data_IF_795903429049
#
_entry.id   IF_795903429049
#
_cell.length_a   1.000
_cell.length_b   1.000
_cell.length_c   1.000
_cell.angle_alpha   90.00
_cell.angle_beta   90.00
_cell.angle_gamma   90.00
#
_symmetry.space_group_name_H-M   'P 1'
#
loop_
_entity.id
_entity.type
_entity.pdbx_description
1 polymer ?
#
# COMPACT_ATOMS: atom_id res chain seq x y z
N UNK A 1 26.59 -45.57 -15.47
CA UNK A 1 26.09 -45.99 -17.39
C UNK A 1 24.49 -44.94 -16.92
N UNK A 2 24.29 -43.16 -17.25
CA UNK A 2 22.81 -42.63 -17.36
C UNK A 2 22.59 -43.41 -18.79
N UNK A 3 21.26 -44.21 -18.28
CA UNK A 3 20.29 -44.50 -19.55
C UNK A 3 20.03 -43.40 -20.59
N UNK A 4 20.60 -43.24 -21.68
CA UNK A 4 19.80 -42.10 -22.87
C UNK A 4 18.27 -41.78 -23.00
N UNK A 5 17.66 -40.57 -22.63
CA UNK A 5 16.88 -40.86 -21.84
C UNK A 5 15.96 -41.21 -23.50
N UNK A 6 14.90 -41.81 -24.07
CA UNK A 6 14.26 -42.03 -25.46
C UNK A 6 12.69 -41.17 -25.22
N UNK A 7 12.89 -40.39 -26.91
CA UNK A 7 11.64 -39.69 -27.08
C UNK A 7 10.72 -40.49 -27.44
N UNK A 8 10.22 -41.50 -26.64
CA UNK A 8 9.35 -42.37 -27.24
C UNK A 8 7.60 -41.95 -27.15
N UNK A 9 6.52 -42.05 -27.90
CA UNK A 9 5.32 -41.42 -27.61
C UNK A 9 4.39 -41.76 -25.99
N UNK A 10 3.81 -41.23 -25.89
CA UNK A 10 3.39 -40.96 -24.17
C UNK A 10 4.49 -40.41 -23.39
N UNK A 11 5.76 -40.37 -23.57
CA UNK A 11 6.51 -39.53 -23.03
C UNK A 11 6.37 -38.11 -22.64
N UNK A 12 6.35 -37.70 -21.19
CA UNK A 12 6.38 -36.13 -20.43
C UNK A 12 8.16 -35.45 -21.65
N UNK A 13 7.81 -34.69 -21.72
CA UNK A 13 8.86 -33.65 -21.96
C UNK A 13 9.14 -32.03 -21.93
N UNK A 14 9.61 -31.26 -21.54
CA UNK A 14 10.18 -29.80 -21.66
C UNK A 14 10.34 -29.21 -23.30
N UNK A 15 9.24 -28.57 -23.34
CA UNK A 15 9.88 -27.86 -24.94
C UNK A 15 9.87 -26.83 -24.76
N UNK A 16 11.35 -25.91 -24.88
CA UNK A 16 11.46 -24.72 -25.79
C UNK A 16 10.69 -24.41 -27.09
N UNK A 17 9.88 -22.51 -26.40
CA UNK A 17 9.59 -22.56 -27.78
C UNK A 17 10.08 -20.86 -28.71
N UNK A 18 11.66 -21.07 -28.11
CA UNK A 18 11.84 -19.72 -28.90
C UNK A 18 12.88 -19.89 -30.00
N UNK A 19 12.62 -19.42 -30.86
CA UNK A 19 12.57 -20.20 -32.14
C UNK A 19 13.92 -19.64 -32.58
N UNK A 20 14.83 -18.18 -31.51
CA UNK A 20 16.28 -17.71 -32.47
C UNK A 20 17.02 -17.84 -31.17
N UNK A 21 18.39 -18.05 -30.96
CA UNK A 21 19.21 -18.00 -29.91
C UNK A 21 19.12 -16.96 -29.53
N UNK A 22 18.40 -16.17 -28.35
CA UNK A 22 19.00 -15.47 -27.61
C UNK A 22 18.97 -15.84 -26.90
N UNK A 23 19.51 -14.86 -25.23
CA UNK A 23 20.27 -15.14 -24.26
C UNK A 23 18.99 -15.43 -23.09
N UNK A 24 17.80 -15.87 -23.67
CA UNK A 24 16.87 -16.56 -22.94
C UNK A 24 15.93 -17.12 -23.57
N UNK A 25 16.31 -18.27 -22.66
CA UNK A 25 14.82 -19.51 -23.29
C UNK A 25 13.90 -19.79 -22.20
N UNK A 26 12.41 -20.45 -22.78
CA UNK A 26 11.39 -20.52 -22.10
C UNK A 26 10.96 -22.17 -22.03
N UNK A 27 10.88 -22.91 -21.31
CA UNK A 27 10.60 -23.93 -21.29
C UNK A 27 8.85 -23.95 -21.04
N UNK A 28 8.33 -25.36 -21.51
CA UNK A 28 6.89 -26.22 -21.44
C UNK A 28 6.90 -27.37 -21.44
N UNK A 29 5.97 -27.69 -20.51
CA UNK A 29 5.49 -29.04 -20.16
C UNK A 29 4.91 -29.65 -21.38
N UNK A 30 5.25 -30.77 -22.22
CA UNK A 30 4.31 -31.17 -23.17
C UNK A 30 4.57 -33.28 -22.96
N UNK A 31 3.58 -33.65 -23.78
CA UNK A 31 3.68 -34.96 -23.90
C UNK A 31 3.80 -35.61 -25.39
N UNK A 32 4.51 -36.21 -25.95
CA UNK A 32 5.15 -36.63 -27.16
C UNK A 32 4.02 -37.63 -27.71
N UNK A 33 3.23 -37.17 -28.92
CA UNK A 33 1.93 -37.64 -29.37
C UNK A 33 2.75 -38.71 -30.28
N UNK A 34 3.87 -38.27 -31.18
CA UNK A 34 4.11 -38.99 -32.32
C UNK A 34 5.25 -38.69 -32.85
N UNK A 35 6.13 -39.10 -33.72
CA UNK A 35 7.55 -38.99 -34.67
C UNK A 35 6.69 -38.60 -35.73
N UNK A 36 6.94 -36.91 -36.47
CA UNK A 36 6.88 -36.17 -37.33
C UNK A 36 7.90 -36.84 -38.63
N UNK A 37 8.96 -36.60 -38.25
CA UNK A 37 9.81 -37.03 -39.04
C UNK A 37 11.41 -37.33 -37.82
N UNK A 38 12.44 -37.56 -39.04
CA UNK A 38 13.73 -38.41 -37.98
C UNK A 38 14.06 -37.15 -36.88
N UNK A 39 13.75 -36.35 -36.95
CA UNK A 39 14.27 -34.79 -36.08
C UNK A 39 13.27 -33.93 -35.68
N UNK A 40 11.78 -34.73 -35.95
CA UNK A 40 10.99 -33.76 -35.10
C UNK A 40 9.49 -34.61 -34.65
N UNK A 41 9.17 -34.08 -33.35
CA UNK A 41 7.94 -34.54 -33.11
C UNK A 41 6.96 -33.78 -32.60
N UNK A 42 5.78 -34.54 -32.94
CA UNK A 42 4.78 -33.78 -32.82
C UNK A 42 3.99 -33.98 -30.74
N UNK A 43 4.18 -32.47 -29.95
CA UNK A 43 3.70 -33.18 -28.99
C UNK A 43 2.46 -32.02 -29.14
N UNK A 44 1.56 -32.04 -27.51
CA UNK A 44 0.95 -31.81 -26.96
C UNK A 44 0.73 -31.22 -25.58
N UNK A 45 0.92 -29.52 -25.60
CA UNK A 45 1.02 -28.93 -24.19
C UNK A 45 -0.15 -29.62 -23.40
N UNK A 46 0.75 -29.34 -22.12
CA UNK A 46 -0.18 -30.18 -21.01
C UNK A 46 -1.30 -28.81 -20.42
N UNK A 47 -1.33 -27.22 -21.18
CA UNK A 47 -2.15 -26.53 -21.11
C UNK A 47 -3.09 -26.38 -22.13
N UNK A 48 -4.53 -26.24 -21.62
CA UNK A 48 -5.69 -26.92 -22.24
C UNK A 48 -5.86 -25.84 -23.46
N UNK A 49 -5.29 -25.05 -24.09
CA UNK A 49 -5.51 -23.80 -24.87
C UNK A 49 -4.41 -24.01 -26.35
N UNK A 50 -3.04 -25.05 -26.25
CA UNK A 50 -2.27 -25.14 -27.60
C UNK A 50 -2.57 -25.89 -28.53
N UNK A 51 -2.82 -25.68 -29.27
CA UNK A 51 -2.88 -27.03 -30.76
C UNK A 51 -1.40 -27.58 -30.73
N UNK A 52 -1.67 -29.32 -30.92
CA UNK A 52 -0.46 -29.83 -30.81
C UNK A 52 0.11 -29.50 -32.12
N UNK A 53 1.56 -29.15 -31.86
CA UNK A 53 2.80 -28.58 -33.01
C UNK A 53 3.95 -29.63 -32.90
N UNK A 54 4.52 -29.52 -34.18
CA UNK A 54 5.88 -30.12 -34.27
C UNK A 54 7.00 -29.01 -33.77
N UNK A 55 7.72 -29.80 -33.23
CA UNK A 55 9.06 -29.44 -32.69
C UNK A 55 9.92 -30.04 -32.41
N UNK A 56 11.22 -29.50 -33.11
CA UNK A 56 12.61 -30.39 -33.32
C UNK A 56 13.20 -30.84 -31.94
N UNK A 57 13.82 -31.98 -31.96
CA UNK A 57 14.64 -32.66 -31.17
C UNK A 57 15.64 -31.74 -30.26
N UNK A 58 16.43 -30.52 -31.16
CA UNK A 58 16.88 -29.41 -29.92
C UNK A 58 16.14 -28.85 -29.42
N UNK A 59 14.70 -28.76 -29.94
CA UNK A 59 13.78 -28.18 -28.37
C UNK A 59 13.33 -28.85 -27.28
N UNK A 60 14.11 -29.89 -27.46
CA UNK A 60 13.40 -30.88 -26.14
C UNK A 60 14.10 -31.12 -25.17
N UNK A 61 13.84 -30.97 -23.80
CA UNK A 61 14.82 -31.94 -22.98
C UNK A 61 13.65 -33.19 -22.14
N UNK A 62 14.23 -33.52 -21.85
CA UNK A 62 13.82 -35.02 -20.78
C UNK A 62 13.46 -33.82 -19.72
N UNK A 63 11.75 -34.18 -18.92
CA UNK A 63 11.20 -33.42 -17.46
C UNK A 63 12.51 -34.06 -16.24
N UNK A 64 12.70 -32.86 -16.34
CA UNK A 64 13.70 -33.07 -15.06
C UNK A 64 13.25 -34.03 -13.63
N UNK A 65 14.30 -35.01 -13.36
CA UNK A 65 14.24 -36.04 -12.78
C UNK A 65 13.43 -35.26 -11.25
N UNK A 66 12.80 -35.97 -10.51
CA UNK A 66 12.64 -34.99 -8.81
C UNK A 66 13.87 -35.53 -8.27
N UNK A 67 13.85 -34.02 -7.45
CA UNK A 67 15.27 -33.74 -6.85
C UNK A 67 15.68 -34.93 -6.14
N UNK A 68 16.57 -35.37 -6.35
CA UNK A 68 17.14 -35.80 -4.63
C UNK A 68 17.23 -35.18 -4.07
N UNK A 69 16.82 -36.22 -2.71
CA UNK A 69 16.48 -35.75 -1.36
C UNK A 69 17.64 -34.25 -0.77
N UNK A 70 18.81 -34.74 -1.32
CA UNK A 70 19.67 -33.12 -1.18
C UNK A 70 20.68 -32.48 -1.82
N UNK A 71 19.97 -31.27 -1.66
CA UNK A 71 20.43 -30.18 -2.61
C UNK A 71 20.56 -29.12 -1.34
N UNK A 72 21.73 -28.72 -2.01
CA UNK A 72 22.37 -27.15 -1.45
C UNK A 72 23.22 -26.44 -2.29
N UNK A 73 22.71 -25.24 -2.62
CA UNK A 73 22.93 -24.55 -3.72
C UNK A 73 23.99 -23.21 -3.16
N UNK A 74 25.30 -23.38 -3.98
CA UNK A 74 26.78 -22.64 -3.34
C UNK A 74 26.72 -21.27 -4.52
N UNK A 75 27.67 -20.28 -3.83
CA UNK A 75 27.91 -19.33 -4.56
C UNK A 75 28.62 -19.91 -6.26
N UNK A 76 28.03 -19.24 -7.33
CA UNK A 76 28.35 -19.49 -8.72
C UNK A 76 27.47 -20.35 -9.18
N UNK A 77 26.76 -21.51 -8.28
CA UNK A 77 26.18 -22.39 -8.82
C UNK A 77 25.05 -21.89 -9.91
N UNK A 78 25.24 -22.57 -11.19
CA UNK A 78 23.82 -22.45 -12.43
C UNK A 78 22.65 -22.82 -11.69
N UNK A 79 21.34 -22.27 -11.02
CA UNK A 79 20.25 -22.31 -10.76
C UNK A 79 19.18 -22.36 -11.45
N UNK A 80 17.96 -22.89 -11.63
CA UNK A 80 17.00 -22.38 -12.47
C UNK A 80 15.79 -22.03 -11.36
N UNK A 81 15.34 -21.07 -11.71
CA UNK A 81 14.58 -19.91 -11.03
C UNK A 81 12.83 -20.40 -11.29
N UNK A 82 12.12 -20.61 -10.97
CA UNK A 82 10.31 -20.33 -11.39
C UNK A 82 9.89 -19.03 -11.11
N UNK A 83 9.78 -17.87 -12.63
CA UNK A 83 9.23 -16.95 -12.54
C UNK A 83 7.93 -16.65 -13.73
N UNK A 84 7.57 -15.43 -13.34
CA UNK A 84 6.50 -15.46 -14.53
C UNK A 84 6.00 -16.59 -15.44
N UNK A 85 5.32 -17.95 -14.54
CA UNK A 85 5.02 -19.02 -15.44
C UNK A 85 5.96 -19.85 -16.16
N UNK A 86 7.64 -19.37 -16.21
CA UNK A 86 8.70 -20.19 -16.72
C UNK A 86 9.35 -20.61 -15.82
N UNK A 87 10.16 -21.61 -16.05
CA UNK A 87 12.10 -22.11 -15.60
C UNK A 87 12.85 -21.12 -16.18
N UNK A 88 13.77 -19.95 -15.30
CA UNK A 88 15.11 -19.30 -16.00
C UNK A 88 15.91 -19.60 -15.33
N UNK A 89 17.17 -20.14 -16.17
CA UNK A 89 18.24 -20.20 -15.44
C UNK A 89 19.08 -18.93 -15.28
N UNK A 90 19.88 -18.80 -13.48
CA UNK A 90 20.87 -17.66 -13.05
C UNK A 90 21.40 -18.14 -12.63
N UNK A 91 22.53 -17.32 -12.37
CA UNK A 91 23.66 -17.75 -11.30
C UNK A 91 23.65 -16.71 -10.10
N UNK A 92 23.68 -18.47 -9.52
CA UNK A 92 23.35 -17.70 -7.77
C UNK A 92 23.88 -16.71 -7.11
N UNK A 93 24.73 -15.57 -7.80
CA UNK A 93 25.29 -14.70 -7.36
C UNK A 93 24.22 -13.68 -7.24
N UNK A 94 22.75 -13.80 -8.36
CA UNK A 94 22.43 -12.68 -7.89
C UNK A 94 20.97 -12.42 -6.95
N UNK A 95 20.37 -13.69 -6.86
CA UNK A 95 19.95 -14.08 -5.53
C UNK A 95 20.67 -13.95 -4.21
N UNK A 96 21.98 -14.34 -4.21
CA UNK A 96 22.77 -13.76 -2.96
C UNK A 96 23.31 -12.85 -2.72
N UNK A 97 23.07 -11.69 -4.27
CA UNK A 97 23.25 -10.32 -3.74
C UNK A 97 22.10 -9.82 -2.97
N UNK A 98 20.75 -10.06 -3.53
CA UNK A 98 19.40 -9.93 -2.98
C UNK A 98 19.68 -9.74 -1.70
N UNK A 99 19.51 -11.09 -1.11
CA UNK A 99 20.02 -11.62 0.29
C UNK A 99 20.25 -10.87 0.94
N UNK A 100 21.98 -10.73 0.52
CA UNK A 100 23.13 -9.97 0.86
C UNK A 100 22.73 -8.40 1.66
N UNK A 101 21.65 -7.71 -0.27
CA UNK A 101 21.20 -6.60 -0.03
C UNK A 101 20.41 -6.65 1.42
N UNK A 102 19.38 -7.34 1.24
CA UNK A 102 18.04 -7.38 2.56
C UNK A 102 19.18 -7.45 3.93
N UNK A 103 20.13 -8.62 4.20
CA UNK A 103 20.92 -8.54 5.00
C UNK A 103 21.61 -7.40 5.76
N UNK A 104 22.05 -6.57 4.75
CA UNK A 104 23.13 -5.93 5.04
C UNK A 104 22.09 -4.46 5.12
N UNK A 105 20.93 -4.09 4.49
CA UNK A 105 19.86 -3.20 5.26
C UNK A 105 19.30 -3.31 6.95
N UNK A 106 19.72 -4.87 7.08
CA UNK A 106 19.24 -5.06 8.64
C UNK A 106 20.21 -5.30 9.55
N UNK A 107 21.63 -5.30 8.96
CA UNK A 107 22.81 -5.26 9.35
C UNK A 107 23.11 -3.47 9.47
N UNK A 108 22.80 -2.45 8.84
CA UNK A 108 22.79 -0.96 8.77
C UNK A 108 22.47 -0.56 10.46
N UNK A 109 21.81 -1.61 10.97
CA UNK A 109 21.66 -0.90 12.50
C UNK A 109 22.68 -1.86 14.03
N UNK A 110 24.07 -2.65 13.42
CA UNK A 110 24.38 -3.18 14.13
C UNK A 110 26.17 -2.68 13.79
N UNK A 111 26.94 -2.18 14.52
CA UNK A 111 28.14 -1.34 14.65
C UNK A 111 29.41 -2.07 13.92
N UNK A 112 29.65 -0.96 12.70
CA UNK A 112 30.29 -1.26 11.52
C UNK A 112 31.79 -2.33 11.75
N UNK A 113 32.47 -2.39 13.28
CA UNK A 113 33.70 -3.22 13.27
C UNK A 113 33.63 -4.55 12.93
N UNK A 114 32.73 -5.42 13.44
CA UNK A 114 32.88 -6.83 13.26
C UNK A 114 32.61 -7.59 11.43
N UNK A 115 32.27 -6.82 10.73
CA UNK A 115 32.29 -7.36 9.15
C UNK A 115 33.80 -7.20 8.50
N UNK A 116 34.83 -6.72 8.97
CA UNK A 116 35.88 -6.79 8.04
C UNK A 116 36.18 -7.85 8.13
N UNK A 117 36.18 -9.04 8.84
CA UNK A 117 36.73 -10.05 9.71
C UNK A 117 35.73 -11.67 8.63
N UNK A 118 34.63 -11.70 7.93
CA UNK A 118 33.95 -12.41 7.56
C UNK A 118 33.77 -12.98 5.98
N UNK A 119 35.03 -12.84 5.54
CA UNK A 119 35.11 -13.18 4.21
C UNK A 119 35.63 -14.35 3.87
N UNK A 120 34.53 -15.28 4.11
CA UNK A 120 34.54 -17.32 3.90
C UNK A 120 33.35 -17.76 4.73
N UNK A 121 32.58 -18.33 4.13
CA UNK A 121 31.37 -19.39 4.24
C UNK A 121 30.26 -18.94 4.70
N UNK A 122 29.21 -19.71 4.49
CA UNK A 122 27.88 -20.00 4.00
C UNK A 122 27.00 -19.63 5.37
N UNK A 123 27.18 -18.57 6.28
CA UNK A 123 26.81 -18.19 7.82
C UNK A 123 25.23 -17.96 7.44
N UNK A 124 24.45 -17.84 6.52
CA UNK A 124 22.65 -17.39 6.71
C UNK A 124 22.21 -18.66 6.88
N UNK A 125 22.53 -19.91 5.88
CA UNK A 125 22.08 -21.60 5.88
C UNK A 125 22.60 -22.04 7.85
N UNK A 126 23.16 -21.47 8.00
CA UNK A 126 23.05 -21.52 9.75
C UNK A 126 22.19 -20.70 10.66
N UNK A 127 21.71 -19.98 10.63
CA UNK A 127 20.74 -19.05 11.15
C UNK A 127 19.46 -19.94 11.41
N UNK A 128 18.54 -20.14 12.56
CA UNK A 128 17.48 -20.39 12.99
C UNK A 128 16.60 -19.96 11.99
N UNK A 129 15.13 -20.71 12.12
CA UNK A 129 14.45 -20.66 11.20
C UNK A 129 13.31 -19.08 11.17
N UNK A 130 13.55 -18.98 12.36
CA UNK A 130 12.38 -17.38 13.13
C UNK A 130 13.34 -16.13 12.73
N UNK A 131 14.94 -16.24 12.57
CA UNK A 131 15.61 -15.32 12.14
C UNK A 131 15.16 -15.38 10.47
N UNK A 132 15.51 -16.84 9.68
CA UNK A 132 14.92 -16.49 8.11
C UNK A 132 13.71 -15.94 8.08
N UNK A 133 12.54 -16.18 8.48
CA UNK A 133 11.33 -16.25 8.29
C UNK A 133 11.55 -14.53 8.93
N UNK A 134 12.00 -13.76 9.72
CA UNK A 134 12.57 -12.53 10.30
C UNK A 134 12.90 -11.79 8.87
N UNK A 135 13.98 -12.26 7.90
CA UNK A 135 15.07 -11.82 7.19
C UNK A 135 13.89 -11.78 5.57
N UNK A 136 12.90 -13.04 5.68
CA UNK A 136 11.43 -12.99 4.54
C UNK A 136 10.47 -12.33 4.57
N UNK A 137 10.28 -11.87 5.61
CA UNK A 137 8.74 -10.73 5.82
C UNK A 137 9.33 -9.05 4.73
N UNK A 138 10.65 -9.12 5.07
CA UNK A 138 11.22 -7.90 4.42
C UNK A 138 11.14 -7.61 3.19
N UNK A 139 11.30 -8.98 2.18
CA UNK A 139 11.27 -9.25 0.76
C UNK A 139 9.85 -9.01 0.53
N UNK A 140 9.88 -8.58 -0.98
CA UNK A 140 8.41 -8.89 -1.72
C UNK A 140 8.21 -10.48 -2.08
N UNK A 141 7.01 -10.46 -2.18
CA UNK A 141 6.62 -11.79 -2.34
C UNK A 141 7.32 -12.54 -3.52
N UNK A 142 7.95 -11.79 -4.68
CA UNK A 142 8.38 -12.63 -5.66
C UNK A 142 10.08 -12.92 -5.05
N UNK A 143 10.38 -11.75 -4.76
CA UNK A 143 12.04 -12.38 -4.05
C UNK A 143 12.43 -13.33 -3.36
N UNK A 144 10.93 -13.14 -1.99
CA UNK A 144 10.94 -14.54 -0.91
C UNK A 144 10.67 -15.75 -1.89
N UNK A 145 9.84 -15.76 -2.77
CA UNK A 145 10.03 -16.89 -3.29
C UNK A 145 11.11 -17.39 -4.28
N UNK A 146 12.06 -16.64 -4.94
CA UNK A 146 13.59 -16.90 -5.16
C UNK A 146 13.95 -17.43 -4.30
N UNK A 147 14.02 -17.21 -2.81
CA UNK A 147 15.06 -17.89 -2.11
C UNK A 147 14.47 -19.25 -1.92
N UNK A 148 13.63 -19.72 -2.26
CA UNK A 148 13.53 -21.56 -2.58
C UNK A 148 14.30 -22.12 -3.69
N UNK A 149 15.58 -21.30 -4.20
CA UNK A 149 16.44 -21.98 -5.03
C UNK A 149 17.70 -22.52 -4.21
N UNK A 150 17.90 -21.62 -2.61
CA UNK A 150 18.99 -22.00 -1.62
C UNK A 150 19.20 -23.18 -1.48
N UNK A 151 18.24 -23.73 -0.62
CA UNK A 151 18.20 -25.34 -0.39
C UNK A 151 16.48 -25.42 -0.20
N UNK A 152 16.06 -26.63 0.07
CA UNK A 152 14.78 -27.00 0.85
C UNK A 152 14.56 -26.38 1.73
N UNK A 153 14.90 -26.11 3.01
CA UNK A 153 14.98 -25.38 3.93
C UNK A 153 14.00 -24.22 3.56
N UNK A 154 14.68 -23.22 2.55
CA UNK A 154 13.99 -22.07 2.35
C UNK A 154 12.99 -22.14 1.27
N UNK A 155 12.80 -23.41 0.72
CA UNK A 155 11.59 -23.83 -0.23
C UNK A 155 10.06 -23.45 0.95
N UNK A 156 10.82 -24.32 2.33
CA UNK A 156 9.39 -24.99 3.07
C UNK A 156 9.50 -23.46 3.95
N UNK A 157 10.74 -21.97 4.26
CA UNK A 157 9.81 -21.36 5.02
C UNK A 157 9.19 -20.05 4.21
N UNK A 158 9.53 -20.20 2.98
CA UNK A 158 8.91 -19.31 2.05
C UNK A 158 7.61 -19.61 1.82
N UNK A 159 6.86 -20.63 2.43
CA UNK A 159 5.50 -20.98 2.33
C UNK A 159 4.61 -20.50 3.67
N UNK A 160 5.43 -20.48 5.05
CA UNK A 160 5.23 -20.31 6.19
C UNK A 160 5.69 -18.62 6.44
N UNK A 161 5.30 -17.78 5.42
CA UNK A 161 6.10 -16.19 5.92
C UNK A 161 4.34 -15.63 6.36
N UNK A 162 4.86 -14.62 7.40
CA UNK A 162 3.38 -14.24 7.97
C UNK A 162 3.02 -12.90 7.38
N UNK A 163 4.09 -12.22 6.30
CA UNK A 163 3.58 -10.99 5.79
C UNK A 163 4.20 -11.07 4.24
N UNK A 164 3.22 -10.75 3.65
CA UNK A 164 3.29 -10.82 2.06
C UNK A 164 3.27 -9.70 1.58
N UNK A 165 4.28 -8.46 0.59
CA UNK A 165 3.86 -7.78 -0.33
C UNK A 165 3.95 -7.76 -1.85
N UNK A 166 3.02 -8.07 -2.37
CA UNK A 166 2.79 -7.69 -3.38
C UNK A 166 3.33 -6.36 -4.39
N UNK A 167 4.09 -6.11 -5.26
CA UNK A 167 4.62 -4.73 -5.87
C UNK A 167 4.94 -5.58 -7.71
N UNK A 168 3.49 -5.17 -8.25
CA UNK A 168 3.74 -5.36 -9.52
C UNK A 168 4.38 -3.98 -10.36
N UNK A 169 5.63 -4.81 -11.40
CA UNK A 169 6.45 -4.52 -12.22
C UNK A 169 5.78 -3.72 -13.32
N UNK A 170 5.83 -2.53 -13.55
CA UNK A 170 6.15 -1.91 -14.83
C UNK A 170 5.69 -2.87 -16.62
N UNK A 171 6.99 -3.84 -16.09
CA UNK A 171 7.12 -4.65 -17.30
C UNK A 171 6.73 -5.74 -17.22
N UNK A 172 5.62 -6.19 -15.97
CA UNK A 172 4.74 -7.43 -15.85
C UNK A 172 3.35 -7.32 -16.12
N UNK A 173 2.59 -8.37 -17.59
CA UNK A 173 1.53 -8.03 -17.68
C UNK A 173 0.46 -8.33 -16.24
N UNK A 174 -0.52 -7.82 -16.16
CA UNK A 174 -1.67 -7.92 -15.36
C UNK A 174 -1.93 -9.87 -15.22
N UNK A 175 -2.71 -10.34 -15.91
CA UNK A 175 -2.41 -11.98 -15.78
C UNK A 175 -1.26 -13.05 -15.03
N UNK A 176 0.21 -11.96 -15.75
CA UNK A 176 1.01 -13.40 -14.72
C UNK A 176 1.09 -12.57 -13.48
N UNK A 177 1.11 -11.39 -13.06
CA UNK A 177 0.88 -10.67 -11.71
C UNK A 177 -0.29 -11.67 -10.99
N UNK A 178 -1.28 -12.04 -11.21
CA UNK A 178 -2.40 -12.06 -10.51
C UNK A 178 -2.04 -14.21 -10.46
N UNK A 179 -1.91 -14.80 -11.92
CA UNK A 179 -1.56 -16.40 -11.63
C UNK A 179 -0.06 -16.34 -10.64
N UNK A 180 0.85 -15.51 -10.89
CA UNK A 180 1.53 -15.74 -9.33
C UNK A 180 1.42 -15.51 -7.96
N UNK A 181 -0.21 -14.39 -7.90
CA UNK A 181 -0.64 -14.30 -6.61
C UNK A 181 -1.01 -15.78 -5.94
N UNK A 182 -1.87 -15.96 -7.36
CA UNK A 182 -2.74 -17.38 -7.15
C UNK A 182 -2.38 -18.41 -6.46
N UNK A 183 -0.51 -18.76 -7.34
CA UNK A 183 0.30 -19.69 -7.22
C UNK A 183 0.82 -19.58 -5.67
N UNK A 184 1.64 -18.48 -4.79
CA UNK A 184 1.97 -18.34 -4.09
C UNK A 184 0.62 -18.57 -3.03
N UNK A 185 -0.11 -18.15 -3.42
CA UNK A 185 -1.45 -18.25 -2.15
C UNK A 185 -1.90 -19.83 -1.94
N UNK A 186 -2.11 -20.50 -3.08
CA UNK A 186 -2.01 -22.08 -3.25
C UNK A 186 -1.15 -23.39 -2.63
N UNK A 187 -0.04 -22.59 -2.74
CA UNK A 187 1.16 -23.12 -2.04
C UNK A 187 1.55 -22.54 -0.41
N UNK A 188 0.79 -22.06 0.13
CA UNK A 188 1.07 -21.34 1.40
C UNK A 188 0.97 -23.04 2.47
N UNK A 189 1.52 -22.97 3.65
CA UNK A 189 1.09 -23.51 4.94
C UNK A 189 0.26 -22.68 5.82
N UNK A 190 -1.07 -23.16 5.46
CA UNK A 190 -2.25 -22.61 5.91
C UNK A 190 -2.19 -22.80 7.75
N UNK A 191 -1.42 -23.86 8.19
CA UNK A 191 -1.01 -23.82 9.57
C UNK A 191 -0.75 -22.45 10.18
N UNK A 192 0.27 -21.69 9.25
CA UNK A 192 0.64 -20.29 9.57
C UNK A 192 -0.23 -19.20 9.38
N UNK A 193 -0.90 -18.22 9.89
CA UNK A 193 -1.61 -17.21 10.17
C UNK A 193 -0.80 -15.98 9.03
N UNK A 194 -1.72 -15.84 8.10
CA UNK A 194 -0.63 -14.62 7.23
C UNK A 194 -1.44 -13.41 8.17
N UNK A 195 -0.52 -12.41 8.40
CA UNK A 195 -0.80 -11.24 9.42
C UNK A 195 -0.98 -9.87 8.76
N UNK A 196 -0.06 -9.30 7.77
CA UNK A 196 0.00 -8.33 6.95
C UNK A 196 0.07 -8.91 5.56
N UNK A 197 -0.74 -8.18 5.02
CA UNK A 197 -0.67 -7.86 3.58
C UNK A 197 -0.10 -6.93 2.88
N UNK A 198 0.32 -6.52 1.55
CA UNK A 198 0.43 -5.45 0.96
C UNK A 198 -0.04 -6.04 -0.17
N UNK A 199 -0.58 -5.04 -0.82
CA UNK A 199 -0.51 -5.28 -2.70
C UNK A 199 -0.79 -3.59 -3.34
N UNK A 200 0.25 -3.45 -3.82
CA UNK A 200 0.61 -2.37 -4.71
C UNK A 200 0.72 -2.67 -6.21
N UNK A 201 -0.79 -3.11 -6.74
CA UNK A 201 -0.92 -3.08 -8.05
C UNK A 201 -2.05 -2.80 -8.98
N UNK A 202 -2.05 -2.53 -10.39
CA UNK A 202 -3.35 -3.47 -11.14
C UNK A 202 -4.10 -3.90 -11.03
N UNK A 203 -4.90 -3.93 -10.23
CA UNK A 203 -6.20 -5.36 -10.31
C UNK A 203 -6.78 -5.30 -11.44
N UNK A 204 -6.49 -5.83 -12.53
CA UNK A 204 -8.22 -5.60 -13.34
C UNK A 204 -8.70 -7.39 -13.19
N UNK A 205 -8.25 -8.25 -12.43
CA UNK A 205 -8.82 -9.37 -12.31
C UNK A 205 -8.19 -10.25 -10.81
N UNK A 206 -8.46 -11.25 -10.50
CA UNK A 206 -7.74 -12.03 -9.34
C UNK A 206 -8.58 -11.65 -8.02
N UNK A 207 -9.61 -11.03 -7.72
CA UNK A 207 -10.39 -10.79 -6.59
C UNK A 207 -10.95 -12.20 -6.16
N UNK A 208 -10.90 -13.36 -6.49
CA UNK A 208 -11.59 -14.57 -5.87
C UNK A 208 -10.28 -15.02 -4.81
N UNK A 209 -9.01 -15.06 -5.37
CA UNK A 209 -7.91 -15.27 -4.20
C UNK A 209 -7.59 -14.78 -3.54
N UNK A 210 -7.68 -13.01 -3.99
CA UNK A 210 -8.14 -12.22 -2.75
C UNK A 210 -8.97 -12.45 -1.42
N UNK A 211 -10.42 -12.60 -2.00
CA UNK A 211 -10.92 -13.33 -1.26
C UNK A 211 -10.83 -14.35 -0.22
N UNK A 212 -10.39 -14.74 -1.03
CA UNK A 212 -9.83 -16.32 -0.03
C UNK A 212 -9.07 -16.15 1.19
N UNK A 213 -7.65 -15.27 0.53
CA UNK A 213 -6.38 -14.76 1.47
C UNK A 213 -7.51 -14.02 2.50
N UNK A 214 -8.13 -12.98 2.47
CA UNK A 214 -8.54 -12.19 3.56
C UNK A 214 -9.75 -12.94 4.45
N UNK A 215 -10.26 -13.94 3.90
CA UNK A 215 -11.53 -14.83 4.46
C UNK A 215 -10.79 -15.71 5.43
N UNK A 216 -9.91 -16.48 4.76
CA UNK A 216 -9.65 -17.33 5.47
C UNK A 216 -7.94 -16.89 6.79
N UNK A 217 -7.74 -15.67 6.77
CA UNK A 217 -6.70 -15.51 7.40
C UNK A 217 -7.18 -13.78 8.29
N UNK A 218 -6.77 -14.28 9.94
CA UNK A 218 -7.12 -13.11 10.58
C UNK A 218 -6.14 -11.65 10.57
N UNK A 219 -6.11 -11.13 9.22
CA UNK A 219 -4.86 -10.24 9.04
C UNK A 219 -5.23 -9.17 9.89
N UNK A 220 -4.13 -8.64 10.39
CA UNK A 220 -3.85 -7.93 11.30
C UNK A 220 -3.64 -6.34 10.61
N UNK A 221 -3.08 -6.38 9.52
CA UNK A 221 -2.40 -5.08 8.33
C UNK A 221 -3.11 -5.51 7.17
N UNK A 222 -3.79 -4.42 6.15
CA UNK A 222 -4.52 -4.86 5.08
C UNK A 222 -4.17 -2.97 4.58
N UNK A 223 -2.95 -3.45 3.51
CA UNK A 223 -2.61 -2.89 2.28
C UNK A 223 -3.32 -2.87 1.24
N UNK A 224 -4.12 -2.58 0.61
CA UNK A 224 -4.49 -2.26 -0.99
C UNK A 224 -4.40 -0.89 -1.61
N UNK A 225 -2.89 -1.01 -2.36
CA UNK A 225 -3.23 0.73 -3.47
C UNK A 225 -2.85 0.37 -4.62
N UNK A 226 -4.36 0.14 -4.75
CA UNK A 226 -4.87 -0.08 -5.86
C UNK A 226 -5.18 1.22 -7.17
N UNK A 227 -4.34 1.06 -8.47
CA UNK A 227 -4.45 2.39 -9.33
C UNK A 227 -5.52 2.00 -10.08
N UNK A 228 -6.48 1.28 -10.14
CA UNK A 228 -6.95 0.56 -10.90
C UNK A 228 -9.21 0.01 -10.51
N UNK A 229 -9.84 -0.60 -11.24
CA UNK A 229 -10.85 -0.64 -10.86
C UNK A 229 -11.29 -1.00 -9.17
N UNK A 230 -12.14 -0.57 -8.47
CA UNK A 230 -12.52 -1.51 -7.05
C UNK A 230 -12.24 -2.71 -7.43
N UNK A 231 -12.04 -4.06 -6.77
CA UNK A 231 -12.80 -4.89 -6.73
C UNK A 231 -14.40 -4.89 -6.27
N UNK A 232 -14.76 -6.04 -7.14
CA UNK A 232 -16.59 -6.13 -6.60
C UNK A 232 -17.40 -5.09 -5.47
N UNK A 233 -18.30 -5.14 -5.03
CA UNK A 233 -18.98 -4.66 -4.44
C UNK A 233 -18.87 -5.87 -2.93
N UNK A 234 -18.66 -7.10 -3.27
CA UNK A 234 -18.63 -8.07 -2.60
C UNK A 234 -17.43 -8.54 -1.30
N UNK A 235 -16.28 -7.69 -1.84
CA UNK A 235 -15.35 -7.90 -1.35
C UNK A 235 -15.02 -6.95 0.11
N UNK A 236 -15.64 -5.44 -0.38
CA UNK A 236 -15.56 -4.25 0.61
C UNK A 236 -16.43 -4.75 2.21
N UNK A 237 -17.67 -5.59 2.28
CA UNK A 237 -18.19 -5.97 3.20
C UNK A 237 -17.74 -6.47 4.16
N UNK A 238 -16.84 -7.32 3.51
CA UNK A 238 -15.72 -8.85 4.22
C UNK A 238 -14.52 -7.90 5.06
N UNK A 239 -13.97 -6.81 4.14
CA UNK A 239 -12.47 -6.54 5.02
C UNK A 239 -13.51 -5.61 5.89
N UNK A 240 -14.28 -4.76 5.68
CA UNK A 240 -14.81 -3.89 6.92
C UNK A 240 -15.85 -4.52 7.66
N UNK A 241 -15.82 -5.89 7.43
CA UNK A 241 -16.19 -6.83 8.71
C UNK A 241 -15.55 -7.52 9.39
N UNK A 242 -14.02 -7.10 9.49
CA UNK A 242 -13.05 -8.14 10.02
C UNK A 242 -12.90 -7.89 11.73
N UNK A 243 -12.60 -8.58 12.54
CA UNK A 243 -12.71 -8.47 13.60
C UNK A 243 -11.09 -8.30 14.11
N UNK A 244 -9.99 -8.71 13.39
CA UNK A 244 -8.72 -8.93 13.55
C UNK A 244 -7.96 -7.94 13.15
N UNK A 245 -8.41 -6.70 11.98
CA UNK A 245 -7.81 -5.77 11.33
C UNK A 245 -7.47 -4.31 12.43
N UNK A 246 -6.50 -4.72 12.20
CA UNK A 246 -5.74 -3.23 13.53
C UNK A 246 -4.97 -2.09 12.34
N UNK A 247 -4.97 -1.91 11.32
CA UNK A 247 -4.78 -1.69 10.28
C UNK A 247 -5.39 -1.97 9.03
N UNK A 248 -5.85 -0.38 8.70
CA UNK A 248 -6.31 -1.07 7.08
C UNK A 248 -6.13 0.23 5.91
N UNK A 249 -5.33 0.14 4.89
CA UNK A 249 -5.04 1.39 3.78
C UNK A 249 -5.57 1.08 2.67
N UNK A 250 -6.46 1.57 2.36
CA UNK A 250 -7.30 1.40 0.88
C UNK A 250 -7.15 2.74 -0.04
N UNK A 251 -6.79 2.50 -1.10
CA UNK A 251 -6.18 3.86 -2.24
C UNK A 251 -6.89 2.83 -3.43
N UNK A 252 -7.44 3.37 -4.05
CA UNK A 252 -8.00 3.20 -5.56
C UNK A 252 -8.02 4.04 -6.55
N UNK A 253 -8.40 4.29 -7.64
CA UNK A 253 -8.65 4.81 -8.93
C UNK A 253 -9.48 5.79 -8.58
N UNK A 254 -8.73 7.31 -8.68
CA UNK A 254 -9.72 8.36 -9.10
C UNK A 254 -11.34 8.26 -10.16
N UNK A 255 -10.83 7.54 -11.04
CA UNK A 255 -11.99 7.17 -12.19
C UNK A 255 -13.17 6.25 -11.91
N UNK A 256 -13.17 5.83 -10.15
CA UNK A 256 -13.65 4.55 -10.25
C UNK A 256 -15.06 4.85 -9.17
N UNK A 257 -16.42 4.61 -9.94
CA UNK A 257 -17.67 4.73 -9.75
C UNK A 257 -18.14 4.20 -8.61
N UNK A 258 -17.77 3.22 -8.05
CA UNK A 258 -18.16 1.80 -7.66
C UNK A 258 -17.58 1.86 -5.95
N UNK A 259 -16.71 2.51 -5.62
CA UNK A 259 -15.91 2.67 -4.25
C UNK A 259 -17.01 3.31 -3.49
N UNK A 260 -18.24 2.65 -3.16
CA UNK A 260 -18.99 3.05 -2.06
C UNK A 260 -18.27 2.39 -0.45
N UNK A 261 -18.63 3.25 0.11
CA UNK A 261 -17.88 3.51 1.60
C UNK A 261 -19.65 2.48 1.93
N UNK A 262 -19.46 1.71 3.11
CA UNK A 262 -20.52 1.12 4.04
C UNK A 262 -21.25 2.21 4.96
N UNK A 263 -22.33 2.20 4.91
CA UNK A 263 -23.15 3.38 5.77
C UNK A 263 -22.70 3.05 7.33
N UNK A 264 -21.58 1.89 7.54
CA UNK A 264 -21.23 1.73 8.67
C UNK A 264 -20.02 0.60 8.81
N UNK A 265 -19.18 0.90 9.44
CA UNK A 265 -17.73 0.07 9.20
C UNK A 265 -18.23 -0.76 10.62
N UNK A 266 -17.13 -2.24 11.14
CA UNK A 266 -17.67 -3.06 11.83
C UNK A 266 -16.39 -3.57 12.49
N UNK A 267 -15.30 -2.38 12.55
CA UNK A 267 -13.99 -2.89 12.75
C UNK A 267 -13.26 -3.05 14.07
N UNK A 268 -13.77 -3.50 15.25
CA UNK A 268 -13.66 -3.37 16.58
C UNK A 268 -12.13 -3.62 16.95
N UNK A 269 -11.22 -4.45 16.23
CA UNK A 269 -9.74 -3.82 16.52
C UNK A 269 -9.62 -2.76 15.71
N UNK A 270 -9.92 -2.03 15.12
CA UNK A 270 -9.55 -1.17 14.10
C UNK A 270 -8.22 0.33 14.89
N UNK A 271 -7.25 0.35 14.83
CA UNK A 271 -6.74 1.75 15.36
C UNK A 271 -5.92 2.85 14.33
N UNK A 272 -6.15 2.08 13.08
CA UNK A 272 -5.48 3.23 11.62
C UNK A 272 -6.47 2.65 10.20
N UNK A 273 -7.19 3.53 9.61
CA UNK A 273 -7.92 3.44 8.62
C UNK A 273 -7.20 4.59 7.97
N UNK A 274 -6.57 4.13 6.64
CA UNK A 274 -6.07 5.37 5.63
C UNK A 274 -7.88 4.91 4.36
N UNK A 275 -8.34 5.96 3.91
CA UNK A 275 -9.21 6.20 2.74
C UNK A 275 -8.85 6.93 1.86
N UNK A 276 -8.30 6.33 0.87
CA UNK A 276 -8.23 7.08 -0.25
C UNK A 276 -9.31 6.74 -1.74
N UNK A 277 -10.02 8.07 -2.43
CA UNK A 277 -10.54 7.78 -3.45
C UNK A 277 -12.30 6.89 -3.23
N UNK A 278 -12.28 7.26 -1.80
CA UNK A 278 -13.50 6.03 -1.33
C UNK A 278 -14.40 7.69 -1.64
N UNK A 279 -15.92 6.83 -1.63
CA UNK A 279 -17.46 7.90 -1.93
C UNK A 279 -18.31 7.47 -0.51
N UNK A 280 -19.19 8.35 0.22
CA UNK A 280 -19.71 8.30 1.31
C UNK A 280 -21.38 8.59 0.89
N UNK A 281 -21.85 7.71 1.58
CA UNK A 281 -23.17 7.86 1.17
C UNK A 281 -24.35 8.10 2.69
N UNK A 282 -25.12 8.94 2.37
CA UNK A 282 -26.06 8.85 3.64
C UNK A 282 -26.62 8.05 4.38
N UNK A 283 -25.90 8.18 5.79
CA UNK A 283 -26.97 7.67 7.07
C UNK A 283 -27.57 7.79 7.40
N UNK A 284 -28.06 8.75 7.67
CA UNK A 284 -29.19 9.66 8.69
C UNK A 284 -29.03 11.28 8.28
N UNK A 285 -30.40 11.77 7.97
CA UNK A 285 -30.37 13.11 7.90
C UNK A 285 -29.12 14.07 6.89
N UNK A 286 -29.17 13.23 5.55
CA UNK A 286 -27.72 13.30 4.81
C UNK A 286 -26.71 13.43 5.76
N UNK A 287 -26.22 13.34 6.53
CA UNK A 287 -24.63 12.93 7.26
C UNK A 287 -24.29 11.54 6.95
N UNK A 288 -23.27 11.49 6.78
CA UNK A 288 -22.63 10.21 6.76
C UNK A 288 -21.08 10.58 7.84
N UNK A 289 -21.94 8.84 8.09
CA UNK A 289 -20.68 9.10 9.22
C UNK A 289 -20.66 7.20 9.54
N UNK A 290 -19.62 6.61 8.64
CA UNK A 290 -19.24 5.33 8.90
C UNK A 290 -18.68 4.73 10.09
N UNK A 291 -17.95 5.76 10.83
CA UNK A 291 -17.13 5.80 11.70
C UNK A 291 -17.39 5.05 12.99
N UNK A 292 -18.19 5.68 13.11
CA UNK A 292 -19.42 5.47 14.79
C UNK A 292 -18.42 4.03 15.44
N UNK A 293 -18.92 2.91 14.81
CA UNK A 293 -18.44 1.69 15.46
C UNK A 293 -16.81 1.21 15.21
N UNK A 294 -16.20 2.18 14.84
CA UNK A 294 -14.60 1.53 15.02
C UNK A 294 -14.05 2.15 16.68
N UNK A 295 -14.45 1.04 17.87
CA UNK A 295 -14.36 1.85 19.11
C UNK A 295 -12.80 1.89 19.81
N UNK A 296 -12.27 1.98 19.00
CA UNK A 296 -10.58 1.38 19.04
C UNK A 296 -9.72 2.32 18.23
N UNK A 297 -10.35 2.97 17.16
CA UNK A 297 -9.86 4.02 16.54
C UNK A 297 -9.40 5.31 16.65
N UNK A 298 -7.77 5.31 16.16
CA UNK A 298 -6.95 6.26 16.71
C UNK A 298 -6.50 7.35 15.68
N UNK A 299 -6.22 6.94 14.56
CA UNK A 299 -5.84 7.54 13.40
C UNK A 299 -6.52 7.07 12.24
N UNK A 300 -7.74 8.51 11.69
CA UNK A 300 -8.27 7.63 9.89
C UNK A 300 -7.42 9.29 9.82
N UNK A 301 -7.21 8.67 8.91
CA UNK A 301 -6.82 9.80 6.95
C UNK A 301 -7.70 9.19 6.05
N UNK A 302 -8.65 10.64 5.67
CA UNK A 302 -9.50 10.68 4.45
C UNK A 302 -8.84 11.57 3.30
N UNK A 303 -8.48 11.20 2.14
CA UNK A 303 -8.06 11.52 1.49
C UNK A 303 -8.49 11.11 -0.33
N UNK A 304 -8.64 12.75 -1.20
CA UNK A 304 -9.44 12.40 -2.60
C UNK A 304 -10.64 12.12 -2.41
N UNK A 305 -11.76 11.77 -1.32
CA UNK A 305 -12.86 11.41 -1.17
C UNK A 305 -13.73 12.30 -1.53
N UNK A 306 -15.08 12.14 -1.51
CA UNK A 306 -16.55 12.35 -1.78
C UNK A 306 -17.57 12.34 -1.32
N UNK A 307 -18.39 12.75 -1.09
CA UNK A 307 -19.86 12.82 -0.69
C UNK A 307 -20.93 12.24 -1.98
N UNK A 308 -21.73 11.40 -1.97
CA UNK A 308 -22.65 11.41 -3.04
C UNK A 308 -23.85 10.97 -2.84
N UNK A 309 -24.66 11.45 -4.04
CA UNK A 309 -26.23 10.59 -3.80
C UNK A 309 -26.79 12.33 -2.78
N UNK A 310 -27.65 12.14 -1.39
CA UNK A 310 -28.52 12.74 -0.63
C UNK A 310 -27.33 13.06 0.42
N UNK A 311 -25.60 12.92 0.34
CA UNK A 311 -25.41 13.01 1.23
C UNK A 311 -24.56 14.41 1.42
N UNK A 312 -24.78 15.29 2.38
CA UNK A 312 -23.78 16.57 2.25
C UNK A 312 -22.99 17.10 2.96
N UNK A 313 -23.34 16.23 4.04
CA UNK A 313 -22.80 16.39 5.39
C UNK A 313 -21.76 15.39 6.10
N UNK A 314 -20.51 15.61 6.15
CA UNK A 314 -19.52 14.49 6.93
C UNK A 314 -19.38 14.32 7.77
N UNK A 315 -19.99 13.74 8.58
CA UNK A 315 -19.99 13.66 10.38
C UNK A 315 -18.72 12.52 10.49
N UNK A 316 -17.78 13.09 11.76
CA UNK A 316 -16.78 11.99 12.22
C UNK A 316 -17.21 12.30 13.68
N UNK A 317 -18.06 10.97 14.11
CA UNK A 317 -18.24 10.97 15.68
C UNK A 317 -17.59 9.32 16.09
N UNK A 318 -16.61 9.91 16.87
CA UNK A 318 -15.51 9.03 17.21
C UNK A 318 -15.19 9.14 18.60
N UNK A 319 -15.29 8.39 19.80
CA UNK A 319 -14.74 8.71 21.37
C UNK A 319 -13.25 8.68 21.46
N UNK A 320 -12.24 7.54 20.24
CA UNK A 320 -11.12 7.01 20.93
C UNK A 320 -9.94 7.86 19.44
N UNK A 321 -10.88 8.71 18.42
CA UNK A 321 -9.49 9.06 17.63
C UNK A 321 -9.28 10.19 18.05
N UNK A 322 -7.74 10.35 18.09
CA UNK A 322 -6.77 11.30 18.60
C UNK A 322 -6.08 11.56 17.34
N UNK A 323 -6.11 11.69 16.10
CA UNK A 323 -5.52 11.69 14.54
C UNK A 323 -6.49 11.33 13.53
N UNK A 324 -6.83 13.18 13.24
CA UNK A 324 -7.51 12.98 11.58
C UNK A 324 -7.09 14.01 10.89
N UNK A 325 -6.82 13.20 9.45
CA UNK A 325 -6.48 14.10 8.09
C UNK A 325 -7.65 13.62 7.26
N UNK A 326 -7.64 14.88 6.88
CA UNK A 326 -8.74 15.36 5.47
C UNK A 326 -8.04 16.09 4.78
N UNK A 327 -7.88 15.00 3.24
CA UNK A 327 -7.06 15.78 2.04
C UNK A 327 -8.09 15.58 1.23
N UNK A 328 -8.22 16.94 0.08
CA UNK A 328 -8.77 16.79 -1.07
C UNK A 328 -10.35 16.25 -0.81
N UNK A 329 -11.14 16.49 0.44
CA UNK A 329 -12.73 15.88 0.47
C UNK A 329 -13.44 16.86 0.43
N UNK A 330 -14.45 15.94 -0.83
CA UNK A 330 -15.50 16.85 -1.18
C UNK A 330 -16.70 16.50 -0.30
N UNK A 331 -17.00 17.20 0.34
CA UNK A 331 -18.55 17.55 1.36
C UNK A 331 -19.07 18.67 1.15
N UNK A 332 -20.13 19.02 1.46
CA UNK A 332 -21.04 20.30 1.32
C UNK A 332 -20.41 21.23 3.48
N UNK A 333 -20.77 20.02 4.35
CA UNK A 333 -20.44 20.50 5.75
C UNK A 333 -19.61 19.15 6.59
N UNK A 334 -19.12 19.72 7.59
CA UNK A 334 -17.88 18.74 8.18
C UNK A 334 -18.46 19.01 9.74
N UNK A 335 -19.29 18.11 10.40
CA UNK A 335 -19.31 17.36 11.53
C UNK A 335 -18.55 16.84 12.87
N UNK A 336 -17.79 17.70 13.70
CA UNK A 336 -17.19 16.69 14.16
C UNK A 336 -17.60 16.40 15.88
N UNK A 337 -17.87 15.45 16.04
CA UNK A 337 -17.50 14.76 17.59
C UNK A 337 -16.86 13.99 17.87
N UNK A 338 -15.48 14.41 18.25
CA UNK A 338 -13.99 13.70 18.77
C UNK A 338 -14.02 14.35 20.08
N UNK A 339 -14.45 14.46 20.82
CA UNK A 339 -13.53 15.30 21.73
C UNK A 339 -11.87 14.36 22.62
N UNK A 340 -11.56 13.48 22.16
CA UNK A 340 -10.11 13.29 22.52
C UNK A 340 -9.43 13.48 20.86
N UNK A 341 -9.70 14.80 20.06
CA UNK A 341 -8.55 14.41 18.98
C UNK A 341 -7.66 15.83 19.13
N UNK A 342 -6.75 14.95 19.23
CA UNK A 342 -5.43 15.66 19.32
C UNK A 342 -4.41 16.36 18.13
N UNK A 343 -4.53 15.81 17.38
CA UNK A 343 -4.00 16.48 15.85
C UNK A 343 -4.77 16.47 14.62
N UNK A 344 -5.09 17.60 13.97
CA UNK A 344 -5.75 17.36 13.07
C UNK A 344 -5.09 18.21 11.99
N UNK A 345 -5.36 17.63 10.69
CA UNK A 345 -4.26 17.56 9.59
C UNK A 345 -5.56 18.45 8.45
N UNK A 346 -5.38 19.08 7.93
CA UNK A 346 -6.21 19.49 6.37
C UNK A 346 -5.47 20.04 4.76
N UNK A 347 -5.65 19.16 4.22
CA UNK A 347 -5.23 20.17 2.97
C UNK A 347 -5.90 19.85 1.71
N UNK A 348 -5.72 20.61 0.35
CA UNK A 348 -6.54 20.58 -1.10
C UNK A 348 -7.80 20.32 -0.91
N UNK A 349 -8.78 20.57 -0.36
CA UNK A 349 -9.80 20.73 -0.44
C UNK A 349 -10.58 21.50 -1.52
N UNK A 350 -11.32 21.24 -2.77
CA UNK A 350 -11.05 21.46 -3.97
C UNK A 350 -12.76 22.41 -4.02
N UNK A 351 -13.62 21.99 -3.23
CA UNK A 351 -14.89 22.62 -2.92
C UNK A 351 -15.21 22.88 -2.02
N UNK A 352 -14.96 23.81 -1.43
CA UNK A 352 -15.51 24.47 0.54
C UNK A 352 -16.91 24.96 -0.30
N UNK A 353 -18.33 24.49 0.44
CA UNK A 353 -19.31 25.28 -0.07
C UNK A 353 -19.65 25.24 1.49
N UNK A 354 -19.75 24.68 2.51
CA UNK A 354 -20.26 24.64 3.92
C UNK A 354 -19.13 24.15 5.15
N UNK A 355 -19.41 24.83 6.96
CA UNK A 355 -19.01 25.18 7.71
C UNK A 355 -18.24 23.80 8.19
N UNK A 356 -17.74 24.41 9.01
CA UNK A 356 -16.51 23.48 10.46
C UNK A 356 -17.86 23.52 11.41
N UNK A 357 -18.33 22.35 11.98
CA UNK A 357 -19.11 22.66 12.99
C UNK A 357 -18.61 21.62 13.97
N UNK A 358 -18.02 21.70 15.48
CA UNK A 358 -17.98 20.56 16.27
C UNK A 358 -19.27 20.64 17.17
N UNK A 359 -19.55 19.52 17.53
CA UNK A 359 -20.23 19.25 18.84
C UNK A 359 -19.44 19.40 20.03
N UNK A 360 -18.16 19.34 19.82
CA UNK A 360 -17.02 19.25 21.27
C UNK A 360 -16.84 20.45 21.42
N UNK A 361 -15.46 20.66 22.46
CA UNK A 361 -15.01 21.72 22.71
C UNK A 361 -13.37 21.80 22.18
N UNK A 362 -13.36 20.37 21.27
CA UNK A 362 -11.79 19.88 21.24
C UNK A 362 -11.12 20.80 22.31
N UNK A 363 -10.99 20.07 23.02
CA UNK A 363 -10.18 21.08 24.44
C UNK A 363 -8.54 19.72 24.26
N UNK A 364 -8.76 18.39 23.80
CA UNK A 364 -7.21 17.69 23.66
C UNK A 364 -6.54 18.45 22.63
N UNK A 365 -7.04 18.97 21.80
CA UNK A 365 -6.16 19.56 20.77
C UNK A 365 -4.96 20.25 20.97
N UNK A 366 -3.69 19.29 20.46
CA UNK A 366 -2.54 19.75 20.80
C UNK A 366 -2.00 20.95 19.28
N UNK A 367 -2.66 20.26 18.33
CA UNK A 367 -1.82 20.66 16.85
C UNK A 367 -2.44 20.71 15.66
N UNK A 368 -2.85 21.54 14.99
CA UNK A 368 -3.61 21.55 13.75
C UNK A 368 -2.59 22.17 12.82
N UNK A 369 -2.76 21.27 11.66
CA UNK A 369 -1.81 21.09 10.13
C UNK A 369 -2.28 21.94 9.23
N UNK A 370 -2.55 22.79 8.33
CA UNK A 370 -3.35 23.31 7.23
C UNK A 370 -2.04 23.50 5.90
N UNK A 371 -2.17 23.29 4.87
CA UNK A 371 -1.61 22.68 3.66
C UNK A 371 -2.23 22.99 2.24
N UNK A 372 -1.47 23.69 1.48
CA UNK A 372 -2.19 23.84 -0.07
C UNK A 372 -3.54 23.95 -0.44
N UNK A 373 -4.05 25.05 -0.32
CA UNK A 373 -4.85 26.31 -0.67
C UNK A 373 -5.01 26.12 -1.86
N UNK A 374 -6.02 26.35 -2.82
CA UNK A 374 -5.88 26.49 -4.58
C UNK A 374 -6.97 27.83 -4.59
N UNK A 375 -8.10 28.58 -3.88
CA UNK A 375 -8.37 29.45 -4.20
C UNK A 375 -9.14 30.52 -3.06
N UNK A 376 -9.50 31.67 -3.64
CA UNK A 376 -9.69 32.73 -2.86
C UNK A 376 -11.00 32.38 -1.87
N UNK A 377 -12.20 31.87 -2.08
CA UNK A 377 -13.12 31.63 -1.28
C UNK A 377 -12.90 30.81 -0.26
N UNK A 378 -12.04 29.91 -0.34
CA UNK A 378 -11.33 28.90 0.76
C UNK A 378 -10.69 30.27 1.89
N UNK A 379 -9.94 30.39 1.72
CA UNK A 379 -9.64 31.62 3.31
C UNK A 379 -10.90 32.04 3.99
N UNK A 380 -12.18 32.61 3.35
CA UNK A 380 -13.12 33.08 4.46
C UNK A 380 -13.79 31.78 5.14
N UNK A 381 -13.89 30.71 4.67
CA UNK A 381 -14.60 29.84 5.25
C UNK A 381 -13.64 29.04 6.20
N UNK A 382 -12.60 28.76 5.76
CA UNK A 382 -11.36 28.63 6.64
C UNK A 382 -11.30 29.50 7.92
N UNK A 383 -11.25 30.67 8.13
CA UNK A 383 -11.37 31.78 8.85
C UNK A 383 -12.75 31.24 9.95
N UNK A 384 -13.95 30.54 9.49
CA UNK A 384 -14.87 30.31 10.57
C UNK A 384 -14.17 29.14 10.89
N UNK A 385 -13.45 28.55 10.43
CA UNK A 385 -12.96 26.97 11.23
C UNK A 385 -11.93 27.31 11.85
N UNK A 386 -11.23 28.44 11.96
CA UNK A 386 -9.89 28.62 12.86
C UNK A 386 -11.23 28.85 14.49
N UNK A 387 -12.27 29.91 14.42
CA UNK A 387 -12.81 29.74 15.04
C UNK A 387 -13.36 28.61 15.95
N UNK A 388 -13.87 27.59 15.75
CA UNK A 388 -14.21 25.92 15.86
C UNK A 388 -12.65 25.65 16.54
N UNK A 389 -11.79 25.59 16.02
CA UNK A 389 -9.84 25.10 16.50
C UNK A 389 -9.36 25.85 17.45
N UNK A 390 -9.96 27.33 17.98
CA UNK A 390 -9.26 28.05 18.88
C UNK A 390 -8.47 27.80 20.14
N UNK A 391 -8.67 26.66 20.46
CA UNK A 391 -8.03 25.77 21.42
C UNK A 391 -7.02 24.96 21.53
N UNK A 392 -6.29 25.18 20.42
CA UNK A 392 -5.13 24.52 20.27
C UNK A 392 -3.92 25.03 20.26
N UNK A 393 -2.27 24.16 20.82
CA UNK A 393 -1.47 24.88 21.51
C UNK A 393 -0.49 24.90 19.89
N UNK A 394 -0.29 24.20 19.14
CA UNK A 394 0.53 24.26 17.84
C UNK A 394 -0.69 24.46 16.42
N UNK A 395 -0.02 25.59 15.95
CA UNK A 395 -0.61 25.86 14.61
C UNK A 395 0.76 25.78 13.47
N UNK A 396 0.47 24.75 12.17
CA UNK A 396 1.11 24.77 11.42
C UNK A 396 0.49 25.10 10.16
N UNK A 397 1.12 26.19 9.64
CA UNK A 397 0.56 26.25 7.84
C UNK A 397 1.25 25.92 7.02
N UNK A 398 0.60 25.86 5.48
CA UNK A 398 1.72 25.76 4.43
C UNK A 398 1.96 27.19 3.92
N UNK A 399 2.69 27.80 3.23
CA UNK A 399 3.28 28.85 2.37
C UNK A 399 1.56 29.77 1.74
N UNK A 400 1.11 28.38 1.16
CA UNK A 400 -0.13 28.97 0.27
C UNK A 400 -1.25 29.49 1.18
N UNK A 401 -1.64 28.64 2.17
CA UNK A 401 -2.45 29.31 3.02
C UNK A 401 -2.24 30.83 3.42
N UNK A 402 -1.22 30.88 3.22
CA UNK A 402 -1.00 32.43 4.42
C UNK A 402 -1.10 33.52 2.97
N UNK A 403 -0.26 32.88 1.89
CA UNK A 403 -0.52 33.47 0.65
C UNK A 403 -2.14 33.78 0.19
N UNK A 404 -2.68 32.78 0.60
CA UNK A 404 -4.27 32.77 -0.22
C UNK A 404 -4.86 33.89 1.03
N UNK A 405 -5.17 33.76 1.96
CA UNK A 405 -5.76 34.73 2.85
C UNK A 405 -4.83 36.35 2.93
N UNK A 406 -4.06 36.36 2.92
CA UNK A 406 -3.49 37.68 2.60
C UNK A 406 -4.40 38.77 1.03
N UNK A 407 -3.76 37.15 -0.09
CA UNK A 407 -5.29 37.67 -1.76
C UNK A 407 -6.12 38.19 -1.35
N UNK A 408 -7.07 37.43 -0.23
CA UNK A 408 -8.57 37.59 0.43
C UNK A 408 -8.61 39.31 0.64
N UNK A 409 -7.60 39.53 1.93
CA UNK A 409 -7.48 41.12 2.66
C UNK A 409 -7.01 42.32 1.92
N UNK A 410 -6.70 41.75 0.55
CA UNK A 410 -6.52 42.66 -0.54
C UNK A 410 -7.30 43.01 -1.53
N UNK A 411 -8.10 42.20 -2.00
CA UNK A 411 -9.34 42.46 -2.51
C UNK A 411 -10.72 42.16 -2.06
N UNK A 412 -11.01 42.02 -0.81
CA UNK A 412 -12.01 42.47 0.12
C UNK A 412 -11.97 43.10 1.03
N UNK A 413 -11.40 45.02 1.55
CA UNK A 413 -11.14 45.40 2.87
C UNK A 413 -12.07 45.31 3.91
N UNK A 414 -13.50 45.25 3.32
CA UNK A 414 -14.44 44.65 4.26
C UNK A 414 -14.19 43.22 4.91
N UNK A 415 -13.49 42.10 4.77
CA UNK A 415 -13.17 41.13 4.97
C UNK A 415 -12.26 41.26 6.65
N UNK A 416 -11.34 42.51 6.65
CA UNK A 416 -11.08 42.42 7.62
C UNK A 416 -11.71 42.53 8.95
N UNK A 417 -13.15 43.05 8.69
CA UNK A 417 -14.18 42.99 10.01
C UNK A 417 -14.61 41.23 10.30
N UNK A 418 -13.93 40.32 9.20
CA UNK A 418 -14.31 38.94 10.07
C UNK A 418 -13.31 38.79 11.58
N UNK A 419 -14.11 38.27 12.27
CA UNK A 419 -13.14 38.65 13.88
C UNK A 419 -12.56 37.81 13.76
N UNK A 420 -11.30 37.81 14.04
CA UNK A 420 -10.06 36.98 14.20
C UNK A 420 -10.02 35.93 14.94
N UNK A 421 -9.61 34.44 14.96
CA UNK A 421 -9.95 33.60 16.27
C UNK A 421 -9.55 34.13 17.37
N UNK A 422 -10.22 33.78 18.29
CA UNK A 422 -9.22 34.04 19.97
C UNK A 422 -8.85 32.71 20.73
N UNK A 423 -7.29 32.84 20.18
CA UNK A 423 -6.40 31.78 20.78
C UNK A 423 -6.68 31.39 22.28
N UNK A 424 -7.00 30.55 23.07
CA UNK A 424 -6.53 31.11 24.33
C UNK A 424 -5.41 29.71 24.71
N UNK A 425 -4.97 28.51 23.69
CA UNK A 425 -3.66 27.82 24.41
C UNK A 425 -2.69 27.76 22.90
N UNK A 426 -2.78 28.51 22.50
CA UNK A 426 -1.65 29.05 21.14
C UNK A 426 -0.45 29.79 21.72
N UNK A 427 0.88 28.32 21.98
CA UNK A 427 1.94 28.13 21.89
C UNK A 427 3.10 28.64 21.16
N UNK A 428 2.73 27.80 19.73
CA UNK A 428 3.50 27.87 19.00
C UNK A 428 2.78 28.64 17.53
N UNK A 429 3.07 29.12 16.45
CA UNK A 429 2.53 29.33 15.10
C UNK A 429 3.61 29.04 14.05
N UNK A 430 3.75 28.14 13.43
CA UNK A 430 4.80 28.17 12.14
C UNK A 430 3.96 27.95 11.01
N UNK A 431 5.31 29.06 10.12
CA UNK A 431 4.88 28.88 9.30
C UNK A 431 5.60 28.46 7.95
N UNK A 432 5.37 27.44 7.19
CA UNK A 432 6.74 27.19 6.15
C UNK A 432 6.45 27.39 4.77
N UNK A 433 7.51 27.88 4.71
CA UNK A 433 8.02 28.50 3.36
C UNK A 433 8.38 27.90 2.35
N UNK A 434 7.33 28.51 1.08
CA UNK A 434 7.86 27.90 -0.27
C UNK A 434 8.78 28.41 -0.75
N UNK A 435 9.83 27.41 -1.37
CA UNK A 435 11.14 28.20 -2.12
C UNK A 435 11.39 29.16 -2.78
N UNK A 436 9.88 29.91 -3.19
CA UNK A 436 10.13 30.96 -4.34
C UNK A 436 9.19 32.42 -3.65
N UNK A 437 8.99 32.18 -2.40
CA UNK A 437 7.97 32.61 -2.03
C UNK A 437 7.97 34.36 -0.76
N UNK A 438 7.75 35.15 -1.10
CA UNK A 438 7.53 36.30 -0.10
C UNK A 438 8.73 36.93 0.94
N UNK A 439 8.14 38.10 1.02
CA UNK A 439 9.05 38.67 2.17
C UNK A 439 8.01 38.11 3.25
N UNK A 440 8.99 38.14 4.07
CA UNK A 440 8.97 37.56 5.64
C UNK A 440 7.91 38.71 6.42
N UNK A 441 8.21 40.37 6.07
CA UNK A 441 6.74 41.01 6.09
C UNK A 441 5.71 41.12 5.93
N UNK A 442 5.37 40.41 5.00
CA UNK A 442 3.81 40.04 4.19
C UNK A 442 3.62 38.99 5.24
N UNK A 443 4.34 37.86 5.23
CA UNK A 443 3.58 36.90 6.08
C UNK A 443 3.24 37.14 6.95
N UNK A 444 4.43 37.76 7.80
CA UNK A 444 3.59 38.45 9.29
C UNK A 444 2.61 39.47 9.36
N UNK A 445 2.33 40.16 8.61
CA UNK A 445 1.32 41.04 8.73
C UNK A 445 0.06 40.00 8.57
N UNK A 446 -0.49 39.31 8.13
CA UNK A 446 -1.17 37.94 7.85
C UNK A 446 -1.20 37.16 9.10
N UNK A 447 0.01 37.19 10.04
CA UNK A 447 0.10 36.53 11.37
C UNK A 447 -0.30 37.20 12.38
N UNK A 448 -0.18 38.06 12.40
CA UNK A 448 -0.61 39.54 13.28
C UNK A 448 -2.12 39.63 13.23
N UNK A 449 -2.81 39.61 11.97
CA UNK A 449 -4.08 39.59 11.84
C UNK A 449 -4.90 38.85 12.51
N UNK A 450 -4.38 37.76 12.07
CA UNK A 450 -5.11 36.40 12.85
C UNK A 450 -4.84 36.12 14.34
N UNK A 451 -3.91 36.81 14.92
CA UNK A 451 -3.29 36.72 16.56
C UNK A 451 -4.29 37.90 17.46
N UNK A 452 -4.75 39.27 16.50
CA UNK A 452 -5.40 40.10 17.42
C UNK A 452 -5.91 39.88 18.34
N UNK A 453 -6.96 39.24 18.51
CA UNK A 453 -7.79 38.90 19.72
C UNK A 453 -6.82 37.63 21.02
N UNK A 454 -5.54 37.20 20.41
CA UNK A 454 -5.21 35.79 21.16
C UNK A 454 -4.68 37.19 22.49
N UNK A 455 -5.12 36.54 23.54
CA UNK A 455 -4.66 37.09 25.09
C UNK A 455 -3.06 36.66 25.40
N UNK A 456 -2.37 35.79 24.96
CA UNK A 456 -1.36 35.23 25.56
C UNK A 456 -0.10 35.18 23.77
N UNK A 457 0.46 35.93 23.48
CA UNK A 457 1.11 36.35 21.82
C UNK A 457 1.90 34.70 22.03
N UNK A 458 1.90 34.16 20.79
CA UNK A 458 2.94 32.76 20.80
C UNK A 458 3.79 32.82 20.31
N UNK A 459 4.90 31.96 20.08
CA UNK A 459 5.72 32.34 19.19
C UNK A 459 5.58 31.85 17.83
N UNK A 460 6.30 32.07 17.05
CA UNK A 460 6.04 32.66 15.48
C UNK A 460 7.73 32.01 15.24
N UNK A 461 7.41 31.00 14.51
CA UNK A 461 8.53 30.21 13.85
C UNK A 461 7.93 30.23 12.18
N UNK A 462 8.98 31.45 10.64
CA UNK A 462 8.96 31.01 9.87
C UNK A 462 10.23 29.93 9.40
N UNK A 463 9.83 28.97 8.40
CA UNK A 463 10.60 28.04 8.29
C UNK A 463 10.60 27.33 7.04
#
# INVERSE_FOLDING_TARGET
MVQKFKFDPGNKVEVNIDRGGGIYCSWFTATIVRWVSSDKLLVEYDDMDVKPTDVGLHQLRPVPTPESDDWEVKIRDKVEAFRKHRWWEGLGRDVFTYIINAINIYTSCLSNQELKRQRQENRISELPDCILLHILRFLEAQDAVQTCILSKRWKDLCKRVTTLTYTRSGVTSSNAFEQFMSWVLSNRDHSYSLLNLTINAWMRGGEEELYKLININPLLSLKINGYGKCPKSELLPLIFGSHSLTFLDLCYSRNNTDTKCPKSLHLPALRTLHLKYFKFVATHNHCADPFQNCHVLNILVLDSCSLIEDAQVLCISNQTLSNLTISSVLAEQYSLSTPRLSSFTIGHCPIFQKLLSSTCNLSFLQQVNMYDFSNNAEALIFLNWLQVLANVKILKFGYSVIDTIQKVFLLNPTSKNLQPPRFVRLELFIVHKAPYACEEQEIMEVVEHLLQNTTLMPRVDII
#
